data_IF_221370396090
#
_entry.id   IF_221370396090
#
_cell.length_a   1.000
_cell.length_b   1.000
_cell.length_c   1.000
_cell.angle_alpha   90.00
_cell.angle_beta   90.00
_cell.angle_gamma   90.00
#
_symmetry.space_group_name_H-M   'P 1'
#
loop_
_entity.id
_entity.type
_entity.pdbx_description
1 polymer ?
#
# COMPACT_ATOMS: atom_id res chain seq x y z
N UNK A 1 -63.08 6.15 46.15
CA UNK A 1 -62.70 7.11 45.13
C UNK A 1 -61.98 6.30 44.37
N UNK A 2 -62.32 6.79 42.77
CA UNK A 2 -61.63 5.98 41.62
C UNK A 2 -60.89 7.47 40.57
N UNK A 3 -59.30 6.12 40.96
CA UNK A 3 -57.85 7.19 40.47
C UNK A 3 -58.68 7.46 38.90
N UNK A 4 -58.79 8.79 38.32
CA UNK A 4 -58.92 8.83 37.17
C UNK A 4 -57.33 8.44 36.68
N UNK A 5 -57.12 7.71 35.37
CA UNK A 5 -56.15 7.69 35.01
C UNK A 5 -56.03 8.57 33.98
N UNK A 6 -55.11 9.62 33.94
CA UNK A 6 -54.69 10.84 33.63
C UNK A 6 -53.91 9.81 31.96
N UNK A 7 -54.21 10.28 30.97
CA UNK A 7 -54.06 9.80 29.79
C UNK A 7 -53.14 10.53 29.67
N UNK A 8 -51.67 10.20 28.76
CA UNK A 8 -50.25 10.76 28.59
C UNK A 8 -50.47 12.03 27.38
N UNK A 9 -50.02 13.15 28.07
CA UNK A 9 -50.39 14.49 26.70
C UNK A 9 -49.05 13.66 25.55
N UNK A 10 -50.16 13.34 24.37
CA UNK A 10 -49.18 13.10 22.79
C UNK A 10 -49.39 14.67 22.09
N UNK A 11 -48.67 14.78 21.24
CA UNK A 11 -48.54 15.92 20.98
C UNK A 11 -48.16 15.63 19.09
N UNK A 12 -49.43 15.92 18.33
CA UNK A 12 -49.05 15.52 17.19
C UNK A 12 -48.16 16.48 16.05
N UNK A 13 -47.24 17.38 16.91
CA UNK A 13 -46.62 18.09 15.88
C UNK A 13 -45.78 17.51 14.57
N UNK A 14 -45.77 16.57 14.55
CA UNK A 14 -45.54 15.36 13.00
C UNK A 14 -46.33 15.03 12.74
N UNK A 15 -47.27 15.00 12.17
CA UNK A 15 -48.26 13.76 11.97
C UNK A 15 -47.34 12.64 11.05
N UNK A 16 -47.60 11.42 11.94
CA UNK A 16 -46.70 10.30 11.60
C UNK A 16 -47.73 9.04 11.66
N UNK A 17 -47.90 8.68 10.53
CA UNK A 17 -48.53 7.27 9.71
C UNK A 17 -47.48 6.21 10.52
N UNK A 18 -48.13 4.57 11.03
CA UNK A 18 -47.46 3.64 10.94
C UNK A 18 -46.78 3.13 9.73
N UNK A 19 -45.63 3.07 9.46
CA UNK A 19 -44.44 2.66 8.89
C UNK A 19 -45.07 1.07 8.51
N UNK A 20 -45.70 1.65 6.92
CA UNK A 20 -45.85 -0.20 5.95
C UNK A 20 -44.71 -0.32 4.86
N UNK A 21 -44.07 0.33 4.92
CA UNK A 21 -43.29 -0.16 3.77
C UNK A 21 -42.53 -1.21 4.40
N UNK A 22 -41.97 -2.26 3.43
CA UNK A 22 -40.75 -3.09 3.70
C UNK A 22 -39.82 -2.83 2.25
N UNK A 23 -38.31 -2.54 3.16
CA UNK A 23 -37.13 -2.82 2.20
C UNK A 23 -36.64 -3.82 1.75
N UNK A 24 -36.64 -4.43 0.73
CA UNK A 24 -36.09 -6.00 -0.08
C UNK A 24 -34.64 -5.27 -0.23
N UNK A 25 -33.83 -5.38 0.43
CA UNK A 25 -32.08 -5.10 0.68
C UNK A 25 -31.76 -6.00 -1.01
N UNK A 26 -32.04 -7.34 -0.81
CA UNK A 26 -31.40 -8.34 -1.98
C UNK A 26 -31.73 -7.62 -3.12
N UNK A 27 -32.83 -6.52 -3.67
CA UNK A 27 -32.93 -6.00 -5.05
C UNK A 27 -31.85 -4.90 -5.55
N UNK A 28 -31.08 -4.31 -4.04
CA UNK A 28 -29.96 -3.66 -4.56
C UNK A 28 -28.83 -4.17 -4.97
N UNK A 29 -28.40 -5.77 -4.55
CA UNK A 29 -27.29 -6.34 -5.26
C UNK A 29 -27.26 -7.38 -6.23
N UNK A 30 -27.42 -6.97 -7.58
CA UNK A 30 -26.93 -7.99 -8.62
C UNK A 30 -25.96 -8.95 -8.28
N UNK A 31 -26.04 -10.62 -8.42
CA UNK A 31 -25.18 -11.70 -8.50
C UNK A 31 -23.98 -11.32 -9.31
N UNK A 32 -23.59 -10.24 -9.38
CA UNK A 32 -22.52 -10.79 -10.54
C UNK A 32 -20.83 -11.09 -9.83
N UNK A 33 -20.08 -11.80 -10.38
CA UNK A 33 -18.61 -11.93 -10.10
C UNK A 33 -17.86 -11.04 -9.95
N UNK A 34 -17.35 -10.19 -8.21
CA UNK A 34 -16.74 -9.23 -8.78
C UNK A 34 -14.62 -9.27 -9.27
N UNK A 35 -14.80 -10.48 -9.16
CA UNK A 35 -13.29 -10.59 -9.86
C UNK A 35 -13.21 -10.64 -11.45
N UNK A 36 -13.78 -9.74 -11.58
CA UNK A 36 -13.16 -10.08 -13.42
C UNK A 36 -11.75 -9.43 -13.85
N UNK A 37 -11.25 -9.78 -14.75
CA UNK A 37 -9.80 -10.40 -15.00
C UNK A 37 -9.06 -8.66 -14.88
N UNK A 38 -9.86 -7.82 -14.70
CA UNK A 38 -8.86 -6.39 -14.60
C UNK A 38 -8.26 -5.97 -13.66
N UNK A 39 -6.74 -5.30 -13.29
CA UNK A 39 -6.35 -4.86 -12.97
C UNK A 39 -6.89 -4.23 -11.88
N UNK A 40 -6.51 -3.10 -10.62
CA UNK A 40 -6.96 -2.81 -9.79
C UNK A 40 -7.19 -1.21 -10.58
N UNK A 41 -5.72 -1.05 -10.93
CA UNK A 41 -5.76 0.38 -11.80
C UNK A 41 -6.54 0.43 -13.45
N UNK A 42 -6.88 -0.55 -14.25
CA UNK A 42 -7.93 -0.62 -15.24
C UNK A 42 -8.83 -0.71 -15.40
N UNK A 43 -9.58 -1.13 -14.01
CA UNK A 43 -11.05 -0.85 -13.41
C UNK A 43 -11.29 0.29 -12.37
N UNK A 44 -10.09 0.84 -12.01
CA UNK A 44 -9.90 1.96 -11.51
C UNK A 44 -10.63 3.23 -12.78
N UNK A 45 -9.87 2.99 -13.93
CA UNK A 45 -10.09 4.13 -15.19
C UNK A 45 -11.25 3.59 -15.80
N UNK A 46 -11.67 2.15 -16.19
CA UNK A 46 -13.20 1.77 -15.88
C UNK A 46 -14.30 2.89 -15.24
N UNK A 47 -14.38 2.38 -13.89
CA UNK A 47 -14.95 3.08 -13.11
C UNK A 47 -14.94 4.52 -13.09
N UNK A 48 -14.00 5.29 -13.43
CA UNK A 48 -14.08 6.78 -13.93
C UNK A 48 -14.63 7.22 -15.13
N UNK A 49 -14.23 6.19 -16.01
CA UNK A 49 -14.84 6.63 -17.43
C UNK A 49 -16.45 6.48 -17.13
N UNK A 50 -16.96 5.83 -16.63
CA UNK A 50 -18.20 5.39 -16.41
C UNK A 50 -18.92 6.80 -15.82
N UNK A 51 -18.19 7.14 -14.64
CA UNK A 51 -18.46 9.03 -14.27
C UNK A 51 -18.17 10.06 -15.44
N UNK A 52 -17.34 9.68 -16.34
CA UNK A 52 -17.18 10.97 -17.10
C UNK A 52 -18.52 10.57 -18.37
N UNK A 53 -18.90 9.61 -19.07
CA UNK A 53 -20.20 9.58 -19.36
C UNK A 53 -21.15 9.69 -18.96
N UNK A 54 -21.50 9.93 -17.87
CA UNK A 54 -23.03 10.71 -17.01
C UNK A 54 -22.36 12.13 -16.76
N UNK A 55 -21.31 12.37 -16.55
CA UNK A 55 -20.80 14.01 -16.32
C UNK A 55 -21.53 14.42 -18.15
N UNK A 56 -20.63 13.95 -19.13
CA UNK A 56 -21.09 14.28 -20.78
C UNK A 56 -22.40 13.98 -20.94
N UNK A 57 -23.22 13.15 -20.62
CA UNK A 57 -24.91 13.26 -21.00
C UNK A 57 -25.46 13.89 -20.75
N UNK A 58 -25.40 14.20 -19.16
CA UNK A 58 -26.23 15.22 -18.26
C UNK A 58 -25.51 16.85 -18.35
N UNK A 59 -24.73 17.41 -19.16
CA UNK A 59 -24.21 18.18 -19.09
C UNK A 59 -25.03 19.59 -18.93
N UNK A 60 -26.20 19.69 -19.57
CA UNK A 60 -27.09 20.43 -20.53
C UNK A 60 -28.53 19.96 -19.13
N UNK A 61 -28.67 19.47 -18.26
CA UNK A 61 -29.03 19.51 -17.27
C UNK A 61 -28.22 19.16 -15.86
N UNK A 62 -27.72 19.68 -15.69
CA UNK A 62 -26.49 19.36 -14.83
C UNK A 62 -26.89 19.90 -13.49
N UNK A 63 -27.12 19.23 -12.17
CA UNK A 63 -27.39 20.43 -11.08
C UNK A 63 -26.21 19.72 -10.13
N UNK A 64 -26.25 20.59 -8.75
CA UNK A 64 -25.20 20.78 -8.02
C UNK A 64 -25.40 19.07 -6.85
N UNK A 65 -26.09 18.68 -7.03
CA UNK A 65 -26.50 17.16 -6.72
C UNK A 65 -26.09 16.03 -7.16
N UNK A 66 -26.27 15.93 -8.32
CA UNK A 66 -25.23 15.54 -9.61
C UNK A 66 -23.76 15.87 -9.35
N UNK A 67 -23.04 16.75 -9.38
CA UNK A 67 -21.69 16.83 -9.11
C UNK A 67 -21.43 16.33 -7.79
N UNK A 68 -22.15 16.50 -7.02
CA UNK A 68 -22.14 16.04 -5.70
C UNK A 68 -21.65 14.30 -5.71
N UNK A 69 -22.43 13.82 -6.22
CA UNK A 69 -22.61 12.19 -6.53
C UNK A 69 -21.78 11.89 -7.22
N UNK A 70 -21.29 12.71 -8.33
CA UNK A 70 -19.88 12.66 -9.20
C UNK A 70 -18.46 12.38 -8.47
N UNK A 71 -18.78 13.31 -7.37
CA UNK A 71 -17.55 13.50 -7.15
C UNK A 71 -17.06 12.66 -5.70
N UNK A 72 -18.62 12.24 -5.04
CA UNK A 72 -18.26 10.61 -4.49
C UNK A 72 -18.27 9.67 -5.00
N UNK A 73 -18.61 9.46 -6.29
CA UNK A 73 -18.28 8.26 -7.25
C UNK A 73 -16.70 8.20 -7.37
N UNK A 74 -15.84 9.61 -7.74
CA UNK A 74 -14.56 9.29 -7.94
C UNK A 74 -13.63 9.07 -6.90
N UNK A 75 -14.09 9.39 -6.00
CA UNK A 75 -13.24 9.09 -4.43
C UNK A 75 -13.50 7.50 -4.00
N UNK A 76 -14.56 7.05 -4.49
CA UNK A 76 -14.92 5.74 -4.21
C UNK A 76 -14.17 4.55 -5.18
N UNK A 77 -14.04 5.07 -6.38
CA UNK A 77 -13.56 4.19 -7.29
C UNK A 77 -11.76 4.62 -7.15
N UNK A 78 -11.51 5.56 -6.33
CA UNK A 78 -9.85 5.18 -5.50
C UNK A 78 -9.72 4.95 -4.37
N UNK A 79 -10.93 4.69 -3.40
CA UNK A 79 -11.12 3.63 -2.29
C UNK A 79 -10.90 2.23 -3.25
N UNK A 80 -11.84 2.19 -4.17
CA UNK A 80 -11.90 0.50 -4.68
C UNK A 80 -10.56 0.17 -5.36
N UNK A 81 -9.15 1.10 -6.10
CA UNK A 81 -8.00 0.89 -6.41
C UNK A 81 -7.61 0.23 -5.07
N UNK A 82 -7.47 1.17 -4.28
CA UNK A 82 -6.63 1.09 -2.68
C UNK A 82 -6.61 -0.19 -2.31
N UNK A 83 -8.00 -1.13 -2.26
CA UNK A 83 -8.62 -1.98 -1.71
C UNK A 83 -8.22 -3.09 -2.42
N UNK A 84 -8.37 -3.15 -3.99
CA UNK A 84 -7.29 -4.18 -5.16
C UNK A 84 -6.25 -4.08 -4.94
N UNK A 85 -5.64 -3.10 -4.86
CA UNK A 85 -4.23 -3.42 -4.84
C UNK A 85 -3.47 -4.02 -3.79
N UNK A 86 -3.77 -3.73 -2.92
CA UNK A 86 -3.49 -4.49 -1.25
C UNK A 86 -4.31 -6.06 -1.59
N UNK A 87 -5.28 -6.12 -1.83
CA UNK A 87 -5.58 -7.53 -2.68
C UNK A 87 -4.76 -8.27 -3.01
N UNK A 88 -4.95 -7.61 -4.43
CA UNK A 88 -3.81 -8.26 -5.32
C UNK A 88 -2.32 -8.63 -4.63
N UNK A 89 -1.89 -7.35 -4.04
CA UNK A 89 0.02 -7.59 -3.03
C UNK A 89 -0.46 -8.78 -1.93
N UNK A 90 -1.83 -9.04 -1.17
CA UNK A 90 -1.46 -10.13 -0.28
C UNK A 90 -1.54 -11.73 -1.28
N UNK A 91 -1.93 -11.62 -2.37
CA UNK A 91 -1.94 -12.97 -3.31
C UNK A 91 -0.69 -12.93 -4.13
N UNK A 92 -0.07 -11.89 -4.46
CA UNK A 92 1.10 -11.94 -5.54
C UNK A 92 2.71 -11.62 -4.48
N UNK A 93 2.46 -11.34 -3.45
CA UNK A 93 4.25 -10.70 -2.92
C UNK A 93 4.32 -11.56 -1.76
N UNK A 94 4.74 -12.72 -1.22
CA UNK A 94 5.36 -13.26 -0.82
C UNK A 94 5.41 -12.64 0.88
N UNK A 95 6.11 -11.12 0.59
CA UNK A 95 6.56 -10.31 1.61
C UNK A 95 5.15 -9.65 2.59
N UNK A 96 4.22 -9.21 1.63
CA UNK A 96 2.80 -8.96 1.80
C UNK A 96 2.17 -10.28 2.84
N UNK A 97 2.05 -11.04 1.80
CA UNK A 97 1.11 -12.81 2.57
C UNK A 97 1.50 -12.42 4.25
N UNK A 98 2.97 -12.39 4.76
CA UNK A 98 3.27 -12.72 6.02
C UNK A 98 3.15 -11.26 6.91
N UNK A 99 2.88 -10.39 6.36
CA UNK A 99 3.04 -9.13 7.22
C UNK A 99 1.57 -9.20 7.79
N UNK A 100 0.73 -9.61 7.00
CA UNK A 100 -0.60 -9.64 6.59
C UNK A 100 -1.26 -10.92 7.46
N UNK A 101 -0.71 -11.98 7.61
CA UNK A 101 -0.66 -13.50 8.28
C UNK A 101 -1.71 -13.30 9.59
N UNK A 102 -0.72 -12.44 10.53
CA UNK A 102 -1.25 -12.68 11.73
C UNK A 102 -2.51 -11.78 12.02
N UNK A 103 -2.76 -10.98 11.21
CA UNK A 103 -4.21 -10.04 11.25
C UNK A 103 -5.59 -11.21 11.44
N UNK A 104 -6.67 -10.80 11.98
CA UNK A 104 -8.00 -11.46 12.18
C UNK A 104 -9.24 -11.44 10.83
N UNK A 105 -9.78 -12.20 10.47
CA UNK A 105 -11.32 -11.94 9.72
C UNK A 105 -11.52 -12.41 10.49
N UNK A 106 -13.49 -12.23 9.94
CA UNK A 106 -14.36 -12.37 10.99
C UNK A 106 -14.84 -13.69 10.56
N UNK A 107 -15.22 -14.49 11.34
CA UNK A 107 -15.75 -16.04 11.22
C UNK A 107 -16.86 -16.07 10.37
N UNK A 108 -17.25 -15.30 9.67
CA UNK A 108 -18.63 -15.01 9.01
C UNK A 108 -17.39 -14.97 7.60
N UNK A 109 -16.68 -14.13 7.42
CA UNK A 109 -15.76 -13.68 6.16
C UNK A 109 -14.81 -15.23 6.06
N UNK A 110 -14.58 -15.86 6.77
CA UNK A 110 -13.72 -17.07 6.63
C UNK A 110 -14.54 -18.13 6.28
N UNK A 111 -15.76 -18.25 6.53
CA UNK A 111 -16.76 -19.33 6.01
C UNK A 111 -17.22 -18.84 4.52
N UNK A 112 -17.47 -18.17 4.58
CA UNK A 112 -18.28 -17.51 2.77
C UNK A 112 -17.26 -16.58 2.39
N UNK A 113 -16.55 -16.29 2.53
CA UNK A 113 -15.50 -15.49 0.88
C UNK A 113 -14.67 -16.65 0.70
N UNK A 114 -14.71 -16.78 -0.51
CA UNK A 114 -13.49 -17.47 -1.45
C UNK A 114 -12.35 -16.72 -1.24
N UNK A 115 -11.31 -17.51 -1.65
CA UNK A 115 -9.61 -17.45 -1.05
C UNK A 115 -9.04 -15.91 -1.68
N UNK A 116 -9.37 -15.95 -3.05
CA UNK A 116 -9.21 -14.93 -3.27
C UNK A 116 -9.85 -13.32 -3.03
N UNK A 117 -10.73 -13.17 -2.66
CA UNK A 117 -11.43 -12.27 -1.83
C UNK A 117 -11.52 -11.80 -0.32
N UNK A 118 -11.13 -13.19 0.27
CA UNK A 118 -10.99 -13.10 1.86
C UNK A 118 -10.00 -11.95 2.30
N UNK A 119 -8.83 -11.40 1.56
CA UNK A 119 -8.12 -10.40 1.89
C UNK A 119 -8.46 -8.72 1.96
N UNK A 120 -10.09 -8.72 1.27
CA UNK A 120 -11.08 -7.96 1.42
C UNK A 120 -11.36 -7.70 2.80
N UNK A 121 -11.69 -8.91 3.89
CA UNK A 121 -12.51 -8.80 5.00
C UNK A 121 -11.06 -8.00 5.65
N UNK A 122 -9.91 -8.56 5.52
CA UNK A 122 -9.21 -7.46 6.37
C UNK A 122 -9.09 -6.01 6.11
N UNK A 123 -9.86 -5.58 5.27
CA UNK A 123 -9.67 -4.00 5.21
C UNK A 123 -11.12 -3.94 5.60
N UNK A 124 -12.25 -4.67 5.99
CA UNK A 124 -13.34 -4.55 6.87
C UNK A 124 -12.89 -3.07 7.91
N UNK A 125 -13.81 -2.05 7.84
CA UNK A 125 -13.27 -0.79 8.92
C UNK A 125 -12.48 0.20 8.54
N UNK A 126 -11.36 0.03 7.67
CA UNK A 126 -10.48 0.71 7.04
C UNK A 126 -10.98 1.41 6.19
N UNK A 127 -10.50 2.85 6.15
CA UNK A 127 -11.21 4.13 5.46
C UNK A 127 -9.86 4.57 4.84
N UNK A 128 -9.68 5.22 3.64
CA UNK A 128 -9.10 5.32 2.38
C UNK A 128 -8.96 7.74 2.58
N UNK A 129 -9.81 7.90 3.98
CA UNK A 129 -10.27 9.45 3.53
C UNK A 129 -9.44 10.46 4.09
N UNK A 130 -7.93 10.08 4.29
CA UNK A 130 -7.09 10.49 4.70
C UNK A 130 -5.70 10.34 3.97
N UNK A 131 -4.49 11.02 3.70
CA UNK A 131 -3.23 10.76 3.21
C UNK A 131 -2.50 9.72 4.78
N UNK A 132 -3.39 9.77 6.10
CA UNK A 132 -2.49 9.37 7.24
C UNK A 132 -2.47 8.21 7.20
N UNK A 133 -4.06 7.60 7.15
CA UNK A 133 -4.92 6.80 6.68
C UNK A 133 -3.97 5.68 5.44
N UNK A 134 -3.97 6.16 4.69
CA UNK A 134 -3.62 5.54 3.44
C UNK A 134 -2.35 5.42 3.63
N UNK A 135 -0.79 6.15 3.85
CA UNK A 135 0.01 5.49 4.23
C UNK A 135 0.42 4.75 5.90
N UNK A 136 -0.75 4.76 6.76
CA UNK A 136 -0.60 3.64 7.60
C UNK A 136 -0.78 2.69 6.95
N UNK A 137 -1.97 2.31 6.26
CA UNK A 137 -2.45 1.56 5.77
C UNK A 137 -1.58 0.62 4.68
N UNK A 138 -0.87 1.55 3.80
CA UNK A 138 -0.10 0.46 2.69
C UNK A 138 1.41 -0.07 3.33
N UNK A 139 1.76 0.61 4.89
CA UNK A 139 2.92 0.57 5.80
C UNK A 139 2.73 -0.51 6.03
N UNK A 140 1.47 -0.74 6.85
CA UNK A 140 1.28 -1.57 7.93
C UNK A 140 1.08 -2.65 7.07
N UNK A 141 -0.14 -2.99 6.11
CA UNK A 141 -0.36 -4.34 5.20
C UNK A 141 0.53 -4.55 4.36
N UNK A 142 0.99 -3.81 3.44
CA UNK A 142 1.82 -3.80 2.03
C UNK A 142 3.30 -3.55 2.37
N UNK A 143 3.55 -3.60 3.69
CA UNK A 143 5.32 -2.88 3.74
C UNK A 143 6.01 -1.56 3.61
N UNK A 144 5.36 -0.94 2.60
CA UNK A 144 5.94 -0.03 1.65
C UNK A 144 6.68 0.83 1.83
N UNK A 145 8.05 1.32 1.45
CA UNK A 145 8.77 1.99 1.84
C UNK A 145 8.33 3.59 1.81
N UNK A 146 8.90 4.16 2.62
CA UNK A 146 8.73 6.01 2.68
C UNK A 146 7.28 6.45 3.42
N UNK A 147 6.27 4.98 3.82
CA UNK A 147 5.34 5.14 4.22
C UNK A 147 4.91 4.86 5.68
N UNK A 148 4.11 5.60 6.45
CA UNK A 148 3.54 5.41 7.79
C UNK A 148 3.63 6.67 8.29
N UNK A 149 2.91 6.22 9.65
CA UNK A 149 3.07 7.70 10.53
C UNK A 149 2.09 8.49 10.14
N UNK A 150 1.72 9.22 8.96
CA UNK A 150 1.15 10.28 7.77
C UNK A 150 2.09 10.50 7.00
N UNK A 151 3.74 10.29 6.93
CA UNK A 151 4.63 10.34 5.95
C UNK A 151 4.23 9.85 4.75
N UNK A 152 4.57 10.37 3.63
CA UNK A 152 4.63 10.00 2.60
C UNK A 152 6.04 10.36 1.91
N UNK A 153 6.39 9.45 0.70
CA UNK A 153 7.73 10.01 -0.09
C UNK A 153 8.05 11.65 -0.76
N UNK A 154 8.51 12.39 -0.47
CA UNK A 154 8.97 13.64 -1.28
C UNK A 154 8.13 13.97 -2.63
N UNK A 155 7.74 12.64 -3.47
CA UNK A 155 7.70 12.67 -4.13
C UNK A 155 6.29 12.81 -4.69
N UNK A 156 5.83 12.42 -3.87
CA UNK A 156 4.28 11.67 -3.86
C UNK A 156 3.55 12.87 -2.82
N UNK A 157 4.03 13.76 -2.30
CA UNK A 157 3.10 14.99 -1.29
C UNK A 157 2.87 15.61 -1.35
N UNK A 158 2.98 16.38 -3.10
CA UNK A 158 2.12 17.01 -3.69
C UNK A 158 0.43 16.46 -4.08
N UNK A 159 0.69 15.13 -4.67
CA UNK A 159 -0.49 14.89 -5.19
C UNK A 159 -1.37 13.93 -3.63
N UNK A 160 -0.70 13.78 -2.48
CA UNK A 160 -1.41 13.12 -1.43
C UNK A 160 -1.91 14.77 -0.75
N UNK A 161 -1.65 16.10 -0.55
CA UNK A 161 -2.19 17.00 -0.01
C UNK A 161 -3.32 17.55 -1.28
N UNK A 162 -3.46 17.26 -2.51
CA UNK A 162 -4.52 17.53 -3.39
C UNK A 162 -5.58 16.01 -3.48
N UNK A 163 -5.36 15.17 -2.84
CA UNK A 163 -6.43 14.15 -2.40
C UNK A 163 -6.76 14.46 -0.98
N UNK A 164 -5.60 14.71 -0.47
CA UNK A 164 -6.55 15.47 1.18
C UNK A 164 -7.71 16.66 1.12
N UNK A 165 -7.44 17.43 0.24
CA UNK A 165 -8.21 18.40 0.08
C UNK A 165 -9.33 18.24 -0.69
N UNK A 166 -9.61 17.15 -1.43
CA UNK A 166 -10.85 16.48 -2.07
C UNK A 166 -11.64 15.78 -0.99
N UNK A 167 -10.62 14.69 -0.59
CA UNK A 167 -11.36 14.44 1.10
C UNK A 167 -11.88 15.49 1.70
N UNK A 168 -11.73 16.41 1.92
CA UNK A 168 -12.53 17.30 2.73
C UNK A 168 -13.65 17.59 1.80
N UNK A 169 -13.62 17.73 0.71
CA UNK A 169 -14.78 18.07 -0.06
C UNK A 169 -15.77 16.96 -0.04
N UNK A 170 -15.59 15.99 -0.12
CA UNK A 170 -16.19 14.70 0.06
C UNK A 170 -17.05 15.22 1.37
N UNK A 171 -16.04 15.24 2.44
CA UNK A 171 -16.76 14.97 4.03
C UNK A 171 -17.95 16.25 4.23
N UNK A 172 -17.60 17.65 3.23
CA UNK A 172 -18.70 18.71 3.65
C UNK A 172 -20.13 18.47 2.50
N UNK A 173 -19.69 17.43 1.22
CA UNK A 173 -20.73 16.91 0.64
C UNK A 173 -22.06 15.62 1.35
N UNK A 174 -21.10 15.36 2.22
CA UNK A 174 -21.88 13.96 2.88
C UNK A 174 -22.57 14.41 3.92
N UNK A 175 -21.90 15.28 5.03
CA UNK A 175 -22.56 16.37 6.25
C UNK A 175 -23.32 17.24 5.31
N UNK A 176 -23.68 17.90 7.18
CA UNK A 176 -24.50 18.85 6.68
C UNK A 176 -25.32 19.06 5.64
N UNK A 177 -25.38 18.42 4.49
CA UNK A 177 -26.38 19.32 3.34
C UNK A 177 -24.88 19.75 2.25
N UNK A 178 -24.23 19.61 2.30
CA UNK A 178 -23.06 20.60 1.72
C UNK A 178 -22.15 21.68 2.37
N UNK A 179 -23.14 22.02 3.43
CA UNK A 179 -22.69 23.23 4.19
C UNK A 179 -21.11 23.28 4.79
N UNK A 180 -20.13 24.42 4.84
CA UNK A 180 -18.56 24.22 5.17
C UNK A 180 -18.80 24.58 6.57
N UNK A 181 -18.31 23.48 7.14
CA UNK A 181 -18.05 23.50 8.60
C UNK A 181 -16.85 24.12 8.81
N UNK A 182 -16.50 24.21 10.28
CA UNK A 182 -15.66 24.87 10.57
C UNK A 182 -13.95 24.31 10.66
N UNK A 183 -14.22 23.22 11.11
CA UNK A 183 -12.70 22.30 10.59
C UNK A 183 -12.10 22.02 9.24
N UNK A 184 -13.80 21.88 8.44
CA UNK A 184 -13.42 21.44 7.11
C UNK A 184 -12.88 22.85 6.38
N UNK A 185 -12.84 23.99 6.27
CA UNK A 185 -12.50 25.51 6.26
C UNK A 185 -11.61 25.64 6.75
N UNK A 186 -10.97 25.18 7.85
CA UNK A 186 -9.84 25.24 8.02
C UNK A 186 -8.48 24.49 7.72
N UNK A 187 -8.63 23.28 7.25
CA UNK A 187 -8.15 22.09 6.77
C UNK A 187 -8.05 22.32 5.03
N UNK A 188 -8.99 23.12 4.38
CA UNK A 188 -8.89 23.31 3.08
C UNK A 188 -8.13 25.09 2.88
N UNK A 189 -7.77 25.58 4.50
CA UNK A 189 -7.25 26.83 4.22
C UNK A 189 -8.37 28.19 3.53
N UNK A 190 -9.64 27.73 4.13
CA UNK A 190 -10.50 29.29 3.71
C UNK A 190 -10.95 29.58 4.56
N UNK A 191 -11.00 31.47 4.26
CA UNK A 191 -11.69 32.27 5.24
C UNK A 191 -12.80 32.03 5.40
N UNK A 192 -12.62 32.43 7.25
CA UNK A 192 -13.73 32.79 8.15
C UNK A 192 -15.48 32.59 7.33
N UNK A 193 -15.29 33.75 6.28
CA UNK A 193 -16.24 34.35 5.40
C UNK A 193 -17.04 32.72 4.60
N UNK A 194 -16.70 31.73 4.25
CA UNK A 194 -17.24 30.84 3.27
C UNK A 194 -17.74 29.67 4.48
N UNK A 195 -17.80 30.01 5.54
CA UNK A 195 -18.20 29.08 7.22
C UNK A 195 -20.04 29.49 6.95
N UNK A 196 -20.53 27.99 6.37
CA UNK A 196 -22.07 27.74 6.59
C UNK A 196 -22.29 27.84 5.17
N UNK A 197 -21.92 28.38 4.04
CA UNK A 197 -22.12 28.29 2.59
C UNK A 197 -22.01 27.24 2.19
N UNK A 198 -23.22 26.92 1.63
CA UNK A 198 -23.56 25.56 0.41
C UNK A 198 -21.89 25.51 -0.50
N UNK A 199 -21.21 24.18 -0.39
CA UNK A 199 -20.80 24.08 -1.78
C UNK A 199 -21.54 23.94 -2.96
N UNK A 200 -20.91 24.66 -3.68
CA UNK A 200 -21.47 24.54 -5.72
C UNK A 200 -20.00 23.82 -6.61
N UNK A 201 -21.07 22.49 -6.72
CA UNK A 201 -19.74 21.78 -8.03
C UNK A 201 -20.19 22.05 -8.89
N UNK A 202 -19.50 22.76 -9.71
CA UNK A 202 -19.59 22.85 -11.06
C UNK A 202 -18.96 21.86 -12.56
N UNK A 203 -19.42 21.64 -13.37
CA UNK A 203 -18.86 20.56 -14.26
C UNK A 203 -17.56 20.32 -14.09
N UNK A 204 -16.75 22.18 -14.51
CA UNK A 204 -15.26 22.17 -14.69
C UNK A 204 -14.44 21.74 -12.88
N UNK A 205 -15.23 21.67 -12.40
CA UNK A 205 -14.02 21.81 -10.56
C UNK A 205 -14.41 19.51 -10.86
N UNK A 206 -14.90 19.35 -11.46
CA UNK A 206 -15.57 17.54 -11.14
C UNK A 206 -14.60 17.04 -12.31
N UNK A 207 -14.62 17.59 -13.61
CA UNK A 207 -13.30 17.68 -14.39
C UNK A 207 -11.86 17.81 -14.01
N UNK A 208 -11.53 18.61 -13.19
CA UNK A 208 -10.35 19.30 -12.61
C UNK A 208 -10.68 17.79 -10.93
N UNK A 209 -11.27 17.76 -10.13
CA UNK A 209 -11.50 16.55 -9.51
C UNK A 209 -10.78 15.04 -10.18
N UNK A 210 -11.54 14.94 -11.49
CA UNK A 210 -11.31 13.79 -11.96
C UNK A 210 -9.67 13.65 -12.41
N UNK A 211 -9.27 14.47 -13.08
CA UNK A 211 -7.83 14.76 -13.34
C UNK A 211 -6.78 14.44 -12.45
N UNK A 212 -7.01 15.36 -10.98
CA UNK A 212 -6.35 15.01 -9.90
C UNK A 212 -6.29 13.57 -9.40
N UNK A 213 -7.20 13.45 -9.05
CA UNK A 213 -7.63 11.79 -8.65
C UNK A 213 -6.86 10.61 -9.51
N UNK A 214 -6.91 10.67 -10.89
CA UNK A 214 -5.99 9.99 -12.03
C UNK A 214 -4.65 10.11 -11.81
N UNK A 215 -4.22 11.53 -11.11
CA UNK A 215 -2.78 11.30 -10.87
C UNK A 215 -1.97 11.11 -9.93
N UNK A 216 -3.20 10.97 -8.79
CA UNK A 216 -2.83 10.42 -7.64
C UNK A 216 -2.72 8.32 -7.50
N UNK A 217 -3.89 8.49 -8.48
CA UNK A 217 -3.99 6.88 -8.34
C UNK A 217 -2.61 6.45 -9.28
N UNK A 218 -2.48 6.88 -10.36
CA UNK A 218 -0.86 6.49 -11.19
C UNK A 218 0.26 6.87 -10.45
N UNK A 219 0.24 7.92 -9.92
CA UNK A 219 1.23 8.13 -9.10
C UNK A 219 1.72 7.16 -8.17
N UNK A 220 1.04 7.05 -7.27
CA UNK A 220 0.63 5.84 -6.35
C UNK A 220 0.89 4.45 -6.69
N UNK A 221 0.31 4.29 -8.10
CA UNK A 221 0.53 2.87 -8.77
C UNK A 221 1.93 2.39 -8.97
N UNK A 222 2.32 3.35 -9.76
CA UNK A 222 4.27 2.97 -9.92
C UNK A 222 4.69 3.23 -9.29
N UNK A 223 4.53 4.81 -7.80
CA UNK A 223 5.22 4.11 -6.56
C UNK A 223 4.84 2.98 -5.76
N UNK A 224 4.05 1.86 -6.14
CA UNK A 224 3.76 0.85 -5.09
C UNK A 224 4.68 -0.40 -6.06
N UNK A 225 4.50 -0.16 -7.40
CA UNK A 225 5.02 -1.11 -7.98
C UNK A 225 6.79 -1.61 -8.22
N UNK A 226 7.42 -0.22 -8.15
CA UNK A 226 8.34 0.07 -8.14
C UNK A 226 8.94 -0.27 -6.80
N UNK A 227 8.83 0.23 -5.33
CA UNK A 227 8.77 -0.03 -4.35
C UNK A 227 8.77 -2.02 -3.74
N UNK A 228 7.63 -2.79 -4.36
CA UNK A 228 7.60 -3.59 -4.17
C UNK A 228 8.51 -4.73 -5.10
N UNK A 229 8.90 -4.45 -6.08
CA UNK A 229 9.94 -5.14 -6.98
C UNK A 229 11.18 -4.87 -6.53
N UNK A 230 11.43 -3.61 -6.23
CA UNK A 230 13.07 -3.31 -5.72
C UNK A 230 13.28 -3.68 -3.99
N UNK A 231 12.09 -4.19 -3.32
CA UNK A 231 12.00 -4.76 -2.29
C UNK A 231 12.26 -6.62 -2.07
N UNK A 232 11.66 -6.53 -3.21
CA UNK A 232 11.28 -8.28 -3.61
C UNK A 232 13.07 -8.76 -3.75
N UNK A 233 13.74 -7.86 -5.10
CA UNK A 233 14.77 -8.14 -5.10
C UNK A 233 15.69 -8.42 -3.98
N UNK A 234 15.78 -6.99 -3.55
CA UNK A 234 16.64 -6.81 -2.00
C UNK A 234 16.52 -7.85 -0.89
N UNK A 235 15.20 -8.69 -0.41
CA UNK A 235 15.09 -8.98 0.62
C UNK A 235 14.96 -11.09 0.14
N UNK A 236 15.04 -11.03 -1.22
CA UNK A 236 15.35 -11.87 -1.86
C UNK A 236 16.50 -12.58 -1.86
N UNK A 237 17.51 -11.62 -2.20
CA UNK A 237 19.14 -11.82 -1.93
C UNK A 237 19.75 -10.98 -0.20
N UNK A 238 18.96 -11.43 0.71
CA UNK A 238 19.14 -10.81 2.13
C UNK A 238 20.31 -11.78 2.48
N UNK A 239 21.55 -10.94 2.40
CA UNK A 239 22.50 -11.59 3.75
C UNK A 239 22.06 -10.97 5.31
N UNK A 240 21.62 -10.00 5.53
CA UNK A 240 21.79 -8.78 6.04
C UNK A 240 20.30 -8.14 6.76
N UNK A 241 19.18 -8.41 6.53
CA UNK A 241 17.90 -7.86 6.98
C UNK A 241 17.05 -9.28 7.39
N UNK A 242 16.57 -8.77 9.02
CA UNK A 242 15.43 -9.94 9.46
C UNK A 242 15.02 -11.10 9.19
N UNK A 243 15.62 -12.05 9.74
CA UNK A 243 15.62 -13.48 9.47
C UNK A 243 13.77 -13.92 9.48
N UNK A 244 12.87 -13.69 9.49
CA UNK A 244 11.55 -13.49 9.68
C UNK A 244 10.83 -13.15 8.28
N UNK A 245 11.28 -12.24 7.40
CA UNK A 245 11.07 -12.23 6.62
C UNK A 245 12.03 -11.98 5.00
N UNK A 246 11.96 -13.47 5.05
CA UNK A 246 13.00 -13.24 3.48
C UNK A 246 11.75 -13.79 2.42
N UNK A 247 11.77 -13.48 1.18
CA UNK A 247 11.49 -14.35 0.00
C UNK A 247 11.79 -15.53 -0.08
N UNK A 248 11.07 -16.97 -0.37
CA UNK A 248 11.33 -18.42 -0.58
C UNK A 248 12.01 -18.21 -1.93
N UNK A 249 11.66 -17.44 -2.93
CA UNK A 249 11.99 -17.90 -4.39
C UNK A 249 13.08 -16.53 -4.48
N UNK A 250 14.21 -16.68 -5.21
CA UNK A 250 15.04 -15.41 -5.74
C UNK A 250 14.74 -15.28 -6.97
N UNK A 251 15.25 -14.03 -7.19
CA UNK A 251 15.30 -13.62 -8.88
C UNK A 251 16.54 -14.13 -9.42
N UNK A 252 16.24 -14.82 -10.53
CA UNK A 252 17.26 -15.23 -11.10
C UNK A 252 18.22 -14.13 -12.08
N UNK A 253 17.46 -13.37 -12.49
CA UNK A 253 17.93 -12.28 -13.47
C UNK A 253 18.19 -12.62 -14.63
N UNK A 254 17.14 -13.39 -15.10
CA UNK A 254 16.68 -14.32 -16.88
C UNK A 254 15.27 -14.01 -16.90
N UNK A 255 15.11 -13.56 -17.85
CA UNK A 255 13.25 -13.60 -18.41
C UNK A 255 12.86 -14.57 -18.13
N UNK A 256 13.66 -15.84 -19.00
CA UNK A 256 12.84 -17.62 -18.83
C UNK A 256 12.65 -17.64 -17.42
N UNK A 257 13.41 -17.72 -16.69
CA UNK A 257 13.17 -18.34 -15.33
C UNK A 257 12.20 -17.20 -14.19
N UNK A 258 12.73 -15.95 -14.83
CA UNK A 258 11.19 -14.83 -13.83
C UNK A 258 10.42 -14.96 -14.02
N UNK A 259 10.12 -15.32 -15.86
CA UNK A 259 8.59 -14.52 -16.19
C UNK A 259 7.13 -14.34 -15.55
N UNK A 260 6.77 -16.21 -15.00
CA UNK A 260 6.27 -16.58 -14.37
C UNK A 260 5.89 -15.35 -12.97
N UNK A 261 6.91 -15.22 -12.28
CA UNK A 261 6.59 -14.39 -11.35
C UNK A 261 6.65 -12.90 -11.55
N UNK A 262 7.35 -12.61 -12.24
CA UNK A 262 7.22 -11.03 -12.52
C UNK A 262 5.50 -10.43 -13.75
N UNK A 263 4.92 -11.60 -14.75
CA UNK A 263 4.14 -11.52 -15.06
C UNK A 263 2.78 -11.27 -13.79
N UNK A 264 3.22 -11.91 -12.27
CA UNK A 264 2.28 -11.91 -11.30
C UNK A 264 2.38 -10.06 -10.99
N UNK A 265 3.52 -9.64 -10.93
CA UNK A 265 3.40 -7.87 -10.48
C UNK A 265 2.93 -7.67 -11.66
N UNK A 266 3.20 -7.33 -12.86
CA UNK A 266 3.03 -6.71 -14.33
C UNK A 266 1.60 -6.74 -13.74
N UNK A 267 1.00 -7.75 -14.02
CA UNK A 267 -0.82 -7.80 -13.87
C UNK A 267 -1.47 -7.07 -13.32
N UNK A 268 -1.01 -6.93 -12.11
CA UNK A 268 -1.14 -6.66 -10.61
C UNK A 268 -1.25 -4.69 -11.18
N UNK A 269 -0.14 -4.54 -11.90
CA UNK A 269 0.07 -2.77 -12.19
C UNK A 269 -0.01 -1.81 -13.28
N UNK A 270 -0.28 -2.87 -14.45
CA UNK A 270 -0.84 -2.78 -15.53
C UNK A 270 -1.58 -2.06 -16.11
N UNK A 271 -1.14 -0.90 -16.89
CA UNK A 271 -3.17 0.09 -17.58
C UNK A 271 -2.69 -1.48 -19.15
N UNK A 272 -3.65 -1.74 -19.19
CA UNK A 272 -4.40 -2.66 -20.45
C UNK A 272 -5.92 -2.15 -21.28
N UNK A 273 -6.15 -1.61 -20.32
CA UNK A 273 -7.83 -0.91 -20.94
C UNK A 273 -7.98 0.73 -21.24
N UNK A 274 -6.38 1.40 -21.11
CA UNK A 274 -6.37 2.63 -21.42
C UNK A 274 -5.25 3.27 -22.40
N UNK A 275 -4.91 4.13 -22.68
CA UNK A 275 -4.33 5.19 -23.82
C UNK A 275 -3.52 6.31 -22.95
N UNK A 276 -2.16 6.05 -22.83
CA UNK A 276 -1.66 5.20 -23.40
C UNK A 276 -0.96 4.08 -21.92
N UNK A 277 -1.03 2.75 -22.92
CA UNK A 277 -1.27 1.68 -22.23
C UNK A 277 0.52 1.75 -21.38
N UNK A 278 0.75 0.81 -20.26
CA UNK A 278 1.69 0.10 -20.20
C UNK A 278 2.66 -0.25 -21.26
N UNK A 279 3.98 -0.47 -21.09
CA UNK A 279 5.00 -1.09 -22.12
C UNK A 279 4.94 -2.27 -21.88
N UNK A 280 5.46 -3.31 -22.50
CA UNK A 280 5.14 -4.82 -22.68
C UNK A 280 5.94 -5.13 -21.13
N UNK A 281 5.47 -6.67 -21.07
CA UNK A 281 6.34 -7.29 -19.91
C UNK A 281 7.24 -7.60 -20.35
N UNK A 282 8.23 -7.51 -21.58
CA UNK A 282 9.35 -7.59 -21.92
C UNK A 282 10.23 -6.32 -21.89
N UNK A 283 9.87 -5.26 -22.11
CA UNK A 283 10.03 -3.86 -22.03
C UNK A 283 10.54 -3.90 -20.37
N UNK A 284 9.20 -3.64 -19.58
CA UNK A 284 9.44 -3.86 -17.94
C UNK A 284 10.46 -4.59 -17.65
N UNK A 285 10.36 -5.99 -17.81
CA UNK A 285 11.52 -6.70 -17.25
C UNK A 285 12.79 -6.31 -17.48
N UNK A 286 12.73 -5.58 -19.11
CA UNK A 286 14.41 -5.08 -19.20
C UNK A 286 14.92 -3.81 -18.25
N UNK A 287 14.07 -3.38 -18.00
CA UNK A 287 13.93 -2.08 -17.14
C UNK A 287 14.64 -2.89 -15.64
N UNK A 288 13.69 -3.16 -14.99
CA UNK A 288 13.78 -4.19 -14.53
C UNK A 288 15.16 -4.54 -13.76
N UNK A 289 15.56 -5.19 -14.97
CA UNK A 289 17.23 -6.21 -14.55
C UNK A 289 18.21 -4.67 -15.13
N UNK A 290 18.23 -3.88 -16.42
CA UNK A 290 19.06 -2.75 -16.04
C UNK A 290 19.10 -1.85 -14.16
N UNK A 291 18.32 -1.76 -14.15
CA UNK A 291 17.95 -1.01 -12.82
C UNK A 291 18.81 -2.04 -11.51
N UNK A 292 18.43 -3.43 -11.46
CA UNK A 292 18.97 -4.24 -10.76
C UNK A 292 20.80 -4.33 -10.75
N UNK A 293 21.13 -4.93 -12.41
CA UNK A 293 22.30 -4.86 -12.50
C UNK A 293 23.08 -3.78 -11.84
N UNK A 294 22.60 -2.56 -12.28
CA UNK A 294 23.57 -1.20 -11.40
C UNK A 294 23.42 -1.27 -10.03
N UNK A 295 22.56 -1.38 -9.75
CA UNK A 295 22.17 -1.59 -7.63
C UNK A 295 23.26 -2.00 -7.38
N UNK A 296 23.00 -3.70 -8.18
CA UNK A 296 23.78 -4.60 -6.78
C UNK A 296 25.67 -4.30 -7.03
N UNK A 297 25.71 -3.78 -8.79
CA UNK A 297 27.42 -3.09 -8.49
C UNK A 297 27.49 -2.32 -7.95
N UNK A 298 26.71 -1.48 -7.52
CA UNK A 298 27.29 0.02 -6.62
C UNK A 298 26.77 -0.38 -5.27
N UNK A 299 26.19 -1.70 -4.82
CA UNK A 299 25.90 -2.01 -3.43
C UNK A 299 27.72 -2.63 -3.24
N UNK A 300 27.56 -3.19 -4.46
CA UNK A 300 29.42 -4.36 -3.80
C UNK A 300 30.16 -3.34 -3.79
N UNK A 301 30.57 -2.32 -4.64
CA UNK A 301 31.47 -1.21 -4.63
C UNK A 301 31.32 -0.83 -2.93
N UNK A 302 30.07 0.08 -2.69
CA UNK A 302 30.30 0.53 -1.46
C UNK A 302 30.79 -0.70 -0.13
N UNK A 303 30.13 -1.66 -0.30
CA UNK A 303 30.99 -2.92 1.08
C UNK A 303 32.34 -3.43 0.58
N UNK A 304 32.43 -2.87 -0.38
CA UNK A 304 33.98 -3.16 -0.50
C UNK A 304 35.27 -1.88 -0.20
N UNK A 305 34.48 -0.80 -0.19
CA UNK A 305 34.71 0.28 0.32
C UNK A 305 34.75 0.79 1.78
N UNK A 306 33.73 0.15 2.33
CA UNK A 306 33.33 -0.05 3.56
C UNK A 306 34.65 -0.83 4.51
N UNK A 307 34.56 -1.64 3.92
CA UNK A 307 35.44 -3.15 4.40
C UNK A 307 36.83 -2.12 4.37
N UNK A 308 37.57 -1.88 2.95
CA UNK A 308 38.90 -1.28 3.00
C UNK A 308 38.97 -0.41 3.73
N UNK A 309 37.92 0.44 4.24
CA UNK A 309 38.43 1.93 5.39
C UNK A 309 38.13 1.32 6.93
N UNK A 310 38.03 -0.16 6.99
CA UNK A 310 38.36 -0.56 8.25
C UNK A 310 39.77 -0.44 8.92
N UNK A 311 39.89 0.31 10.20
CA UNK A 311 41.53 0.38 10.23
C UNK A 311 42.11 -1.27 11.06
N UNK A 312 42.97 -1.75 11.01
CA UNK A 312 43.18 -2.67 11.30
C UNK A 312 43.58 -2.22 13.00
N UNK A 313 42.92 -2.97 13.99
CA UNK A 313 43.09 -3.15 15.15
C UNK A 313 44.64 -3.68 15.25
N UNK A 314 45.30 -2.30 15.92
CA UNK A 314 47.16 -2.85 15.89
C UNK A 314 47.37 -3.80 17.23
N UNK A 315 47.72 -4.85 17.47
CA UNK A 315 47.99 -5.67 18.14
C UNK A 315 48.86 -5.02 19.20
N UNK A 316 48.63 -4.75 20.81
CA UNK A 316 49.71 -4.64 21.71
C UNK A 316 50.75 -5.46 21.67
N UNK A 317 51.80 -5.19 21.78
CA UNK A 317 53.17 -6.12 21.84
C UNK A 317 53.12 -6.58 23.15
N UNK A 318 53.20 -7.76 23.65
CA UNK A 318 53.32 -8.53 24.71
C UNK A 318 54.52 -8.02 25.89
N UNK A 319 54.12 -7.97 26.89
CA UNK A 319 55.44 -7.43 28.26
C UNK A 319 55.88 -8.46 28.69
N UNK A 320 56.91 -9.28 29.03
CA UNK A 320 57.40 -10.50 29.96
C UNK A 320 56.93 -11.05 31.52
N UNK A 321 57.04 -11.27 32.04
CA UNK A 321 56.43 -11.50 33.69
C UNK A 321 57.41 -11.78 34.47
N UNK A 322 57.35 -10.86 35.74
CA UNK A 322 57.76 -11.38 36.78
C UNK A 322 56.72 -11.05 37.95
N UNK A 323 55.94 -12.25 38.86
CA UNK A 323 56.83 -13.25 39.65
C UNK A 323 56.73 -13.11 41.10
N UNK A 324 55.16 -13.90 41.70
CA UNK A 324 55.51 -14.56 42.77
C UNK A 324 53.63 -14.56 43.30
N UNK A 325 53.60 -15.98 43.43
CA UNK A 325 53.48 -16.82 44.62
C UNK A 325 52.73 -16.31 45.75
N UNK A 326 51.61 -17.20 46.29
CA UNK A 326 51.11 -18.35 46.31
C UNK A 326 48.92 -18.41 46.37
N UNK A 327 49.05 -19.32 47.12
CA UNK A 327 48.87 -21.02 47.30
C UNK A 327 47.09 -21.75 46.66
N UNK A 328 47.32 -23.06 46.67
CA UNK A 328 46.23 -23.44 47.02
C UNK A 328 44.95 -23.49 47.58
N UNK A 329 43.90 -23.50 46.43
CA UNK A 329 43.38 -25.35 46.99
C UNK A 329 42.41 -26.23 45.88
N UNK A 330 42.28 -27.06 45.73
CA UNK A 330 41.33 -27.92 44.78
C UNK A 330 39.92 -28.10 44.13
N UNK A 331 39.31 -27.93 42.93
CA UNK A 331 39.11 -29.59 42.93
C UNK A 331 38.82 -29.78 40.97
N UNK A 332 38.80 -31.30 40.74
CA UNK A 332 38.50 -31.56 39.63
C UNK A 332 38.53 -31.44 37.86
N UNK A 333 38.92 -32.23 37.50
CA UNK A 333 39.31 -31.99 36.07
C UNK A 333 38.50 -33.21 34.94
N UNK A 334 37.86 -32.78 33.77
CA UNK A 334 37.70 -33.54 32.34
C UNK A 334 36.43 -32.75 31.75
N UNK A 335 37.12 -31.56 30.84
CA UNK A 335 37.74 -31.64 29.65
C UNK A 335 36.85 -32.28 28.39
N UNK A 336 36.89 -31.20 27.61
CA UNK A 336 36.75 -30.70 26.31
C UNK A 336 36.76 -29.55 25.57
N UNK A 337 37.56 -29.29 25.04
CA UNK A 337 37.76 -28.05 24.17
C UNK A 337 36.53 -27.81 22.83
N UNK A 338 36.02 -26.48 22.70
CA UNK A 338 36.34 -26.14 20.93
C UNK A 338 36.77 -25.46 20.21
N UNK A 339 37.26 -26.30 19.46
CA UNK A 339 37.78 -26.29 18.24
C UNK A 339 37.58 -24.97 17.59
N UNK A 340 38.40 -24.07 17.02
CA UNK A 340 38.23 -22.63 16.11
C UNK A 340 38.46 -23.28 14.94
N UNK A 341 37.40 -23.64 14.07
CA UNK A 341 37.74 -23.79 12.63
C UNK A 341 37.29 -21.97 11.99
N UNK A 342 38.16 -21.97 11.35
CA UNK A 342 37.73 -20.82 10.21
C UNK A 342 37.52 -21.41 9.16
N UNK A 343 36.28 -21.56 8.76
CA UNK A 343 35.56 -21.69 7.35
C UNK A 343 35.01 -20.78 7.35
N UNK A 344 35.43 -19.79 6.70
CA UNK A 344 34.67 -18.84 6.50
C UNK A 344 35.28 -17.94 4.49
N UNK A 345 35.25 -19.35 3.77
CA UNK A 345 35.84 -18.87 2.64
C UNK A 345 34.81 -20.35 1.11
N UNK A 346 33.72 -21.02 1.70
CA UNK A 346 33.09 -21.51 0.84
C UNK A 346 31.56 -21.39 -0.11
N UNK A 347 30.89 -20.86 0.73
CA UNK A 347 29.78 -20.28 0.30
C UNK A 347 29.30 -19.07 -0.82
N UNK A 348 30.12 -18.86 -1.54
CA UNK A 348 29.98 -17.59 -2.33
C UNK A 348 29.20 -18.65 -3.85
N UNK A 349 28.21 -18.10 -4.40
CA UNK A 349 27.28 -18.85 -5.22
C UNK A 349 27.81 -18.58 -7.09
N UNK A 350 28.32 -19.69 -8.00
CA UNK A 350 28.52 -19.51 -9.24
C UNK A 350 28.98 -18.56 -9.69
N UNK A 351 27.12 -17.53 -9.75
CA UNK A 351 26.72 -16.64 -10.45
C UNK A 351 27.41 -15.28 -10.07
N UNK A 352 27.83 -15.43 -8.76
CA UNK A 352 28.86 -14.61 -8.43
C UNK A 352 30.00 -14.27 -9.53
N UNK A 353 30.75 -15.36 -9.34
CA UNK A 353 32.10 -15.59 -10.29
C UNK A 353 31.61 -15.08 -11.79
N UNK A 354 30.91 -15.58 -12.45
CA UNK A 354 30.61 -15.28 -14.27
C UNK A 354 30.68 -13.57 -14.25
N UNK A 355 29.94 -13.00 -13.47
CA UNK A 355 29.35 -11.69 -13.37
C UNK A 355 30.96 -10.68 -13.17
N UNK A 356 31.91 -11.16 -12.24
CA UNK A 356 33.45 -11.09 -11.64
C UNK A 356 34.41 -11.18 -13.29
N UNK A 357 34.69 -12.33 -13.83
CA UNK A 357 34.98 -12.25 -15.48
C UNK A 357 34.43 -11.69 -16.37
N UNK A 358 33.34 -11.02 -16.91
CA UNK A 358 33.06 -10.18 -17.26
C UNK A 358 33.35 -8.82 -17.04
N UNK A 359 33.14 -8.41 -15.88
CA UNK A 359 33.77 -7.25 -15.18
C UNK A 359 35.20 -6.48 -15.32
N UNK A 360 36.22 -7.85 -15.78
CA UNK A 360 37.26 -7.83 -15.44
C UNK A 360 38.15 -7.65 -17.08
N UNK A 361 37.30 -7.91 -18.11
CA UNK A 361 37.37 -8.15 -19.21
C UNK A 361 37.49 -6.03 -20.76
N UNK A 362 37.05 -5.75 -19.63
CA UNK A 362 36.92 -4.34 -20.21
C UNK A 362 37.55 -3.25 -19.24
#
# INVERSE_FOLDING_TARGET
>A
MGTQKLEPFSAEISPAEALSEQLKLTSFFENLDPTGPLSPIDRYLENTNRLNKILLDNRSQYTNELGTLLLLGYVSAVESYLRGIIRGLVQVDECVARLVSPLQVTYFAALHHEKTLLPEALLEGVSFISQANISKTLKEFCGISGMGDGSVPKSLEPIFQKYNQICQLRHCCVHRFGLLGADNARRLNLPANYLEKPITILPPAIEEVSIILEKFVSSLNSYIYTDVLQRSLWLSKSIHTNPEIKYISTWNLDFLQDETRFARYYDLFAITKSQPSSPSLWEEYNGFLAWAKGSIATDTIMIRNKLAKKPEKTAKPDTPLAGTAQQTRSEAVRNAEPAIHDDKFKDLPPAAADILAAAAAE
#
